data_IF_086663693440
#
_entry.id   IF_086663693440
#
_cell.length_a   1.000
_cell.length_b   1.000
_cell.length_c   1.000
_cell.angle_alpha   90.00
_cell.angle_beta   90.00
_cell.angle_gamma   90.00
#
_symmetry.space_group_name_H-M   'P 1'
#
loop_
_entity.id
_entity.type
_entity.pdbx_description
1 polymer ?
#
# COMPACT_ATOMS: atom_id res chain seq x y z
N UNK A 1 -41.00 12.72 3.06
CA UNK A 1 -40.74 11.95 4.10
C UNK A 1 -39.83 10.29 3.45
N UNK A 2 -38.85 10.13 3.08
CA UNK A 2 -38.36 8.41 2.31
C UNK A 2 -37.61 8.03 3.57
N UNK A 3 -37.94 7.33 4.13
CA UNK A 3 -36.96 6.79 5.18
C UNK A 3 -36.48 5.73 4.21
N UNK A 4 -35.27 6.03 4.03
CA UNK A 4 -34.34 5.08 3.42
C UNK A 4 -33.63 4.26 4.11
N UNK A 5 -34.21 2.66 4.42
CA UNK A 5 -33.70 1.50 4.98
C UNK A 5 -32.32 1.70 5.30
N UNK A 6 -31.71 2.46 5.43
CA UNK A 6 -30.37 1.45 6.40
C UNK A 6 -30.32 0.12 7.06
N UNK A 7 -30.08 -0.64 6.13
CA UNK A 7 -29.82 -2.65 6.40
C UNK A 7 -28.52 -2.08 7.44
N UNK A 8 -29.32 -2.16 8.65
CA UNK A 8 -28.09 -2.61 9.60
C UNK A 8 -27.44 -3.84 9.77
N UNK A 9 -26.33 -3.39 9.17
CA UNK A 9 -25.13 -4.62 9.51
C UNK A 9 -25.21 -4.58 10.99
N UNK A 10 -25.76 -5.94 11.81
CA UNK A 10 -25.90 -6.20 13.30
C UNK A 10 -24.52 -5.77 13.81
N UNK A 11 -24.61 -4.57 14.23
CA UNK A 11 -23.64 -4.44 15.45
C UNK A 11 -21.98 -5.02 15.73
N UNK A 12 -21.41 -6.01 15.13
CA UNK A 12 -20.22 -6.12 14.73
C UNK A 12 -19.34 -5.20 14.27
N UNK A 13 -18.75 -4.17 15.18
CA UNK A 13 -17.42 -3.44 14.77
C UNK A 13 -16.63 -4.51 15.29
N UNK A 14 -15.84 -4.93 14.06
CA UNK A 14 -14.30 -5.97 14.53
C UNK A 14 -13.74 -5.20 15.19
N UNK A 15 -13.41 -6.00 16.50
CA UNK A 15 -12.84 -5.28 17.66
C UNK A 15 -11.04 -4.77 17.12
N UNK A 16 -11.17 -5.57 15.54
CA UNK A 16 -10.06 -4.98 15.24
C UNK A 16 -9.22 -3.75 14.98
N UNK A 17 -8.06 -3.52 14.92
CA UNK A 17 -7.60 -2.27 14.69
C UNK A 17 -6.43 -2.25 13.25
N UNK A 18 -7.42 -1.93 12.62
CA UNK A 18 -6.59 -1.88 11.35
C UNK A 18 -6.32 -0.44 10.68
N UNK A 19 -5.28 -0.12 10.04
CA UNK A 19 -4.79 0.84 9.30
C UNK A 19 -4.55 1.14 7.91
N UNK A 20 -5.08 1.62 7.08
CA UNK A 20 -3.96 1.43 5.52
C UNK A 20 -3.56 2.67 5.49
N UNK A 21 -2.63 2.45 4.93
CA UNK A 21 -1.27 2.85 4.63
C UNK A 21 -0.90 3.09 3.57
N UNK A 22 -0.90 4.57 3.15
CA UNK A 22 -0.76 4.80 1.34
C UNK A 22 0.62 5.49 1.47
N UNK A 23 1.66 5.12 0.49
CA UNK A 23 2.58 5.52 -0.02
C UNK A 23 2.85 6.56 -0.84
N UNK A 24 2.79 8.01 0.03
CA UNK A 24 2.43 9.65 -0.93
C UNK A 24 3.46 9.90 -1.86
N UNK A 25 3.36 10.41 -2.75
CA UNK A 25 4.16 10.83 -3.60
C UNK A 25 3.71 11.81 -4.40
N UNK A 26 4.84 13.14 -4.32
CA UNK A 26 4.41 14.30 -5.13
C UNK A 26 3.95 14.17 -6.96
N UNK A 27 3.30 15.38 -7.22
CA UNK A 27 3.58 15.76 -8.68
C UNK A 27 2.37 14.86 -9.21
N UNK A 28 2.33 15.04 -10.62
CA UNK A 28 1.06 14.34 -11.25
C UNK A 28 0.98 13.02 -11.77
N UNK A 29 0.43 12.06 -11.82
CA UNK A 29 -1.65 12.68 -11.24
C UNK A 29 -1.51 12.36 -10.23
N UNK A 30 -0.66 12.46 -8.94
CA UNK A 30 -0.89 11.87 -7.67
C UNK A 30 -1.77 12.96 -6.82
N UNK A 31 -1.60 14.34 -7.11
CA UNK A 31 -2.15 15.42 -6.38
C UNK A 31 -3.53 15.24 -6.64
N UNK A 32 -3.59 15.38 -8.38
CA UNK A 32 -5.40 15.21 -8.57
C UNK A 32 -6.11 13.81 -7.49
N UNK A 33 -5.47 13.02 -7.69
CA UNK A 33 -6.24 11.71 -7.02
C UNK A 33 -6.14 12.14 -5.65
N UNK A 34 -5.23 12.63 -4.86
CA UNK A 34 -5.51 13.43 -2.84
C UNK A 34 -6.00 13.91 -2.82
N UNK A 35 -6.28 14.97 -3.47
CA UNK A 35 -7.22 15.79 -3.26
C UNK A 35 -9.05 15.79 -4.32
N UNK A 36 -8.89 15.03 -5.61
CA UNK A 36 -10.13 14.96 -5.85
C UNK A 36 -11.09 13.65 -6.00
N UNK A 37 -10.36 12.56 -5.37
CA UNK A 37 -10.72 11.16 -5.68
C UNK A 37 -10.66 10.74 -3.94
N UNK A 38 -9.02 10.74 -2.97
CA UNK A 38 -8.85 9.77 -2.36
C UNK A 38 -10.34 10.11 -0.74
N UNK A 39 -10.74 11.42 -0.61
CA UNK A 39 -11.68 11.43 0.22
C UNK A 39 -13.13 10.84 0.19
N UNK A 40 -13.44 10.87 -1.26
CA UNK A 40 -14.47 9.42 -1.19
C UNK A 40 -13.90 8.36 -1.50
N UNK A 41 -12.93 7.91 -1.91
CA UNK A 41 -12.53 6.45 -2.06
C UNK A 41 -12.23 5.82 -0.55
N UNK A 42 -12.03 6.40 0.34
CA UNK A 42 -11.58 6.06 1.67
C UNK A 42 -12.64 6.31 3.20
N UNK A 43 -14.09 7.30 2.11
CA UNK A 43 -14.75 7.72 3.83
C UNK A 43 -15.66 6.87 4.10
N UNK A 44 -15.80 5.40 3.17
CA UNK A 44 -17.09 4.25 4.08
C UNK A 44 -15.64 3.59 5.15
N UNK A 45 -14.49 3.50 4.51
CA UNK A 45 -14.16 2.14 5.23
C UNK A 45 -13.63 3.04 6.52
N UNK A 46 -13.14 4.57 6.73
CA UNK A 46 -12.55 5.24 7.66
C UNK A 46 -14.12 5.49 8.64
N UNK A 47 -15.22 5.96 8.23
CA UNK A 47 -16.68 5.36 8.71
C UNK A 47 -16.93 4.10 9.77
N UNK A 48 -16.40 2.88 8.70
CA UNK A 48 -16.17 1.58 9.39
C UNK A 48 -14.67 1.25 10.33
N UNK A 49 -14.54 2.79 10.33
CA UNK A 49 -13.14 2.60 12.02
C UNK A 49 -11.80 2.34 11.36
N UNK A 50 -11.55 2.20 10.09
CA UNK A 50 -10.19 1.54 9.21
C UNK A 50 -9.39 3.15 9.34
N UNK A 51 -8.10 3.89 10.17
CA UNK A 51 -7.67 4.21 9.80
C UNK A 51 -6.64 4.65 8.83
N UNK A 52 -6.71 5.53 7.81
CA UNK A 52 -6.36 6.12 6.72
C UNK A 52 -4.78 6.89 7.22
N UNK A 53 -3.80 6.29 6.54
CA UNK A 53 -2.80 6.75 6.82
C UNK A 53 -1.64 7.25 5.31
N UNK A 54 -1.46 8.34 4.96
CA UNK A 54 -0.69 9.03 4.08
C UNK A 54 0.86 9.71 4.29
N UNK A 55 1.74 8.57 3.89
CA UNK A 55 3.16 8.20 4.27
C UNK A 55 3.93 8.99 3.46
N UNK A 56 4.45 10.60 4.08
CA UNK A 56 5.58 10.73 3.12
C UNK A 56 7.24 11.39 3.88
N UNK A 57 7.68 11.75 2.76
CA UNK A 57 9.19 12.24 3.77
C UNK A 57 8.65 13.63 3.58
N UNK A 58 10.10 14.27 3.56
CA UNK A 58 11.24 15.54 3.18
C UNK A 58 11.27 16.36 1.54
N UNK A 59 10.60 16.91 1.05
CA UNK A 59 11.36 17.35 -0.11
C UNK A 59 12.67 17.09 -0.71
N UNK A 60 12.95 16.57 -1.57
CA UNK A 60 14.69 16.40 -1.40
C UNK A 60 14.90 17.90 -2.10
N UNK A 61 15.98 18.46 -1.47
CA UNK A 61 17.08 19.51 -2.21
C UNK A 61 17.80 19.24 -2.13
N UNK A 62 18.66 20.40 -3.49
CA UNK A 62 20.42 20.04 -3.79
C UNK A 62 20.60 18.57 -4.09
N UNK A 63 21.80 18.45 -3.59
CA UNK A 63 22.56 17.44 -3.80
C UNK A 63 21.79 15.82 -3.61
N UNK A 64 20.49 15.93 -2.32
CA UNK A 64 19.82 14.90 -2.38
C UNK A 64 19.44 14.23 -3.47
N UNK A 65 18.37 15.61 -4.42
CA UNK A 65 18.03 15.57 -5.55
C UNK A 65 18.59 14.82 -6.71
N UNK A 66 19.85 14.87 -6.79
CA UNK A 66 21.12 14.23 -7.56
C UNK A 66 21.41 12.96 -7.28
N UNK A 67 21.83 12.64 -5.99
CA UNK A 67 21.74 11.40 -5.81
C UNK A 67 20.20 10.27 -5.79
N UNK A 68 19.33 10.71 -5.74
CA UNK A 68 18.19 10.44 -5.97
C UNK A 68 18.10 10.27 -7.60
N UNK A 69 17.96 11.56 -8.44
CA UNK A 69 17.81 11.30 -9.75
C UNK A 69 18.77 9.98 -9.93
N UNK A 70 20.27 10.19 -9.61
CA UNK A 70 21.09 9.08 -10.02
C UNK A 70 21.08 7.44 -9.65
N UNK A 71 20.24 7.59 -8.49
CA UNK A 71 20.10 6.00 -8.25
C UNK A 71 19.21 5.23 -8.75
N UNK A 72 18.26 6.37 -8.87
CA UNK A 72 17.10 5.85 -9.77
C UNK A 72 17.38 5.26 -11.40
N UNK A 73 18.13 6.16 -12.32
CA UNK A 73 18.90 6.24 -13.09
C UNK A 73 19.54 4.59 -13.06
N UNK A 74 19.98 4.59 -12.16
CA UNK A 74 21.23 3.07 -12.30
C UNK A 74 20.25 1.63 -11.93
N UNK A 75 19.20 1.80 -10.76
CA UNK A 75 18.53 1.11 -10.60
C UNK A 75 17.52 0.48 -12.31
N UNK A 76 16.96 0.96 -12.81
CA UNK A 76 16.23 0.29 -14.14
C UNK A 76 17.48 -0.08 -15.11
N UNK A 77 18.76 0.00 -15.22
CA UNK A 77 19.79 0.00 -15.87
C UNK A 77 20.45 -1.51 -15.71
N UNK A 78 21.66 -2.03 -16.62
CA UNK A 78 22.35 -2.63 -16.50
C UNK A 78 23.35 -2.92 -14.82
N UNK A 79 23.15 -1.60 -14.92
CA UNK A 79 24.23 -1.50 -13.12
C UNK A 79 23.45 -0.89 -11.87
N UNK A 80 22.29 -2.16 -11.59
CA UNK A 80 21.28 -2.22 -10.84
C UNK A 80 22.46 -2.55 -9.85
N UNK A 81 22.97 -3.65 -10.11
CA UNK A 81 23.87 -4.26 -8.67
C UNK A 81 25.21 -3.27 -7.88
N UNK A 82 25.47 -2.23 -8.68
CA UNK A 82 26.08 -1.35 -8.06
C UNK A 82 24.81 -0.16 -7.72
N UNK A 83 24.13 0.26 -7.91
CA UNK A 83 23.05 1.02 -7.30
C UNK A 83 22.77 0.50 -5.94
N UNK A 84 22.36 -0.99 -5.98
CA UNK A 84 21.82 -1.99 -4.82
C UNK A 84 22.49 -1.96 -4.01
N UNK A 85 23.96 -2.16 -4.10
CA UNK A 85 25.40 -2.09 -3.06
C UNK A 85 25.88 -0.90 -2.74
N UNK A 86 25.84 0.80 -3.11
CA UNK A 86 25.60 1.64 -2.65
C UNK A 86 24.89 2.21 -2.18
N UNK A 87 23.15 2.05 -2.21
CA UNK A 87 21.98 2.38 -1.17
C UNK A 87 22.15 1.68 -0.04
N UNK A 88 22.72 0.49 -0.40
CA UNK A 88 23.00 -0.89 0.75
C UNK A 88 23.79 0.13 2.02
N UNK A 89 24.70 0.34 1.32
CA UNK A 89 26.01 0.80 2.39
C UNK A 89 25.22 2.55 3.08
N UNK A 90 24.38 3.46 2.22
CA UNK A 90 24.48 4.49 2.30
C UNK A 90 23.29 4.97 3.64
N UNK A 91 22.32 3.56 3.29
CA UNK A 91 21.31 3.50 4.15
C UNK A 91 21.10 2.50 5.09
N UNK A 92 22.32 1.81 5.57
CA UNK A 92 22.66 0.72 6.13
C UNK A 92 22.27 1.57 8.11
N UNK A 93 22.77 2.33 8.16
CA UNK A 93 22.47 3.25 9.25
C UNK A 93 21.19 3.44 10.07
N UNK A 94 19.89 3.15 8.94
CA UNK A 94 18.69 3.22 9.10
C UNK A 94 17.93 1.58 9.77
N UNK A 95 18.54 0.72 9.34
CA UNK A 95 18.33 -0.59 10.09
C UNK A 95 18.68 -0.59 11.72
N UNK A 96 19.43 -0.01 12.11
CA UNK A 96 20.24 0.45 13.67
C UNK A 96 18.99 1.61 14.35
N UNK A 97 19.03 3.10 13.22
CA UNK A 97 18.43 3.76 13.70
C UNK A 97 17.09 4.23 12.60
N UNK A 98 15.88 3.81 12.84
CA UNK A 98 14.83 4.15 12.17
C UNK A 98 14.36 5.43 12.36
N UNK A 99 13.97 6.65 11.54
CA UNK A 99 14.13 7.83 11.60
C UNK A 99 12.44 8.09 12.39
N UNK A 100 12.83 9.02 12.75
CA UNK A 100 11.31 9.60 13.70
C UNK A 100 10.12 10.26 13.37
N UNK A 101 9.26 9.47 13.44
CA UNK A 101 7.76 10.13 12.56
C UNK A 101 7.11 11.07 13.18
N UNK A 102 6.47 12.35 12.87
CA UNK A 102 5.59 12.67 13.44
C UNK A 102 3.67 12.33 12.41
N UNK A 103 2.89 12.49 13.42
CA UNK A 103 2.06 12.23 12.69
C UNK A 103 0.75 13.59 12.79
N UNK A 104 0.43 13.87 11.97
CA UNK A 104 -0.78 15.00 12.17
C UNK A 104 -1.80 15.19 11.15
N UNK A 105 -3.30 14.43 11.86
CA UNK A 105 -4.68 13.97 10.89
C UNK A 105 -4.00 12.45 10.57
N UNK A 106 -4.20 12.35 9.08
CA UNK A 106 -3.76 11.17 7.99
C UNK A 106 -2.54 11.17 7.61
N UNK A 107 -1.59 12.35 7.86
CA UNK A 107 0.20 11.97 7.40
C UNK A 107 0.92 11.29 8.27
N UNK A 108 1.41 10.91 7.99
CA UNK A 108 2.74 10.05 8.53
C UNK A 108 4.17 10.57 8.23
N UNK A 109 5.11 11.99 8.64
CA UNK A 109 5.55 12.75 8.07
C UNK A 109 7.10 11.92 8.24
N UNK A 110 7.66 11.62 7.89
CA UNK A 110 8.58 10.50 8.39
C UNK A 110 9.65 12.10 8.04
N UNK A 111 11.26 11.97 8.73
CA UNK A 111 12.48 12.75 8.72
C UNK A 111 13.53 11.81 7.96
N UNK A 112 12.73 11.70 6.54
CA UNK A 112 13.61 11.57 5.36
C UNK A 112 13.06 11.70 3.88
N UNK A 113 14.28 12.37 3.26
CA UNK A 113 14.22 12.88 1.68
C UNK A 113 13.12 12.13 1.13
N UNK A 114 12.50 12.66 0.45
CA UNK A 114 11.19 11.39 -0.53
C UNK A 114 12.03 11.30 -1.28
N UNK A 115 11.68 10.02 -2.06
CA UNK A 115 12.24 9.42 -3.45
C UNK A 115 12.11 7.98 -3.29
N UNK A 116 12.49 7.13 -4.59
CA UNK A 116 12.40 5.50 -4.43
C UNK A 116 13.08 5.71 -3.74
N UNK A 117 14.38 5.69 -3.44
CA UNK A 117 15.81 5.35 -3.11
C UNK A 117 15.52 5.12 -1.32
N UNK A 118 14.71 6.56 -1.26
CA UNK A 118 14.53 6.25 0.17
C UNK A 118 12.76 5.33 0.93
N UNK A 119 12.20 4.63 0.04
CA UNK A 119 10.88 4.59 0.12
C UNK A 119 11.25 3.22 1.07
N UNK A 120 12.26 2.45 1.60
CA UNK A 120 11.73 1.66 2.60
C UNK A 120 12.50 2.16 3.93
N UNK A 121 12.81 2.96 3.88
CA UNK A 121 13.44 3.91 4.95
C UNK A 121 11.97 3.86 5.84
N UNK A 122 10.89 4.87 4.65
CA UNK A 122 10.15 5.78 4.93
C UNK A 122 8.94 4.51 5.57
N UNK A 123 8.65 3.87 4.76
CA UNK A 123 8.12 2.55 5.36
C UNK A 123 8.28 1.99 6.69
N UNK A 124 9.41 1.95 6.60
CA UNK A 124 9.79 1.28 8.24
C UNK A 124 9.60 2.09 9.43
N UNK A 125 9.63 3.36 8.90
CA UNK A 125 9.23 4.46 9.90
C UNK A 125 8.04 4.08 10.24
N UNK A 126 7.21 4.55 8.89
CA UNK A 126 5.31 4.10 9.26
C UNK A 126 5.14 3.16 9.76
N UNK A 127 5.72 2.00 9.51
CA UNK A 127 5.03 0.68 10.73
C UNK A 127 5.53 0.75 11.59
N UNK A 128 6.81 1.20 12.09
CA UNK A 128 7.09 1.13 13.59
C UNK A 128 6.22 2.56 14.59
N UNK A 129 5.94 3.24 13.67
CA UNK A 129 4.75 4.14 14.05
C UNK A 129 3.05 3.49 14.60
N UNK A 130 2.95 2.63 13.57
CA UNK A 130 1.43 1.74 13.72
C UNK A 130 1.80 0.48 14.53
N UNK A 131 2.71 -0.03 14.55
CA UNK A 131 3.32 -0.79 15.77
C UNK A 131 2.74 -0.71 17.34
N UNK A 132 3.23 1.17 17.26
CA UNK A 132 3.54 1.38 18.84
C UNK A 132 2.00 1.50 18.82
N UNK A 133 1.00 1.76 18.04
CA UNK A 133 -0.37 2.21 18.43
C UNK A 133 -1.31 1.46 18.42
N UNK A 134 -0.35 -0.13 18.00
CA UNK A 134 -1.08 -1.16 18.29
C UNK A 134 -2.44 -1.81 17.26
N UNK A 135 -1.99 -1.48 16.25
CA UNK A 135 -2.83 -1.66 14.91
C UNK A 135 -2.63 -3.50 15.00
N UNK A 136 -3.61 -3.86 14.83
CA UNK A 136 -3.93 -5.35 14.47
C UNK A 136 -3.49 -5.80 12.92
N UNK A 137 -3.96 -5.48 11.75
CA UNK A 137 -3.51 -5.20 10.86
C UNK A 137 -2.63 -3.72 10.27
N UNK A 138 -2.19 -4.26 9.19
CA UNK A 138 -1.81 -3.13 7.99
C UNK A 138 -1.77 -3.22 6.68
N UNK A 139 -2.56 -2.45 5.74
CA UNK A 139 -2.65 -2.42 4.32
C UNK A 139 -1.91 -1.58 3.60
N UNK A 140 -0.82 -1.63 3.15
CA UNK A 140 0.11 -0.78 2.47
C UNK A 140 -0.54 -0.78 1.16
N UNK A 141 -0.43 0.20 0.44
CA UNK A 141 -1.23 0.77 -1.21
C UNK A 141 -0.69 1.88 -1.72
N UNK A 142 -0.99 2.09 -2.65
CA UNK A 142 -0.39 3.59 -3.85
C UNK A 142 -1.25 3.90 -3.64
N UNK A 143 -0.99 5.36 -4.06
CA UNK A 143 -2.41 6.25 -4.69
C UNK A 143 -2.98 6.13 -5.68
N UNK A 144 -2.83 5.37 -5.99
CA UNK A 144 -3.64 4.92 -7.39
C UNK A 144 -3.87 3.32 -7.47
N UNK A 145 -4.48 2.85 -6.38
CA UNK A 145 -4.82 2.10 -5.68
C UNK A 145 -6.70 2.29 -5.46
N UNK A 146 -7.65 1.45 -5.01
CA UNK A 146 -8.80 1.23 -4.89
C UNK A 146 -9.22 -0.13 -3.77
N UNK A 147 -9.69 0.00 -3.26
CA UNK A 147 -10.06 -0.91 -2.13
C UNK A 147 -11.52 -1.65 -2.60
N UNK A 148 -12.18 -2.88 -2.51
CA UNK A 148 -13.55 -2.99 -2.40
C UNK A 148 -13.56 -3.08 -1.17
N UNK A 149 -14.49 -2.35 -0.55
CA UNK A 149 -14.49 -2.10 1.22
C UNK A 149 -15.17 -3.43 2.23
N UNK A 150 -16.42 -3.99 1.23
CA UNK A 150 -16.24 -5.29 1.86
C UNK A 150 -16.24 -6.28 1.97
N UNK A 151 -15.44 -6.50 0.36
CA UNK A 151 -14.60 -7.69 0.25
C UNK A 151 -13.17 -8.18 1.21
N UNK A 152 -12.94 -6.60 1.42
CA UNK A 152 -11.46 -6.25 1.88
C UNK A 152 -11.69 -6.48 3.78
N UNK A 153 -12.74 -6.00 4.04
CA UNK A 153 -13.13 -6.35 5.86
C UNK A 153 -13.47 -7.92 5.89
N UNK A 154 -14.52 -8.31 4.72
CA UNK A 154 -14.38 -9.41 5.15
C UNK A 154 -13.45 -10.56 4.87
N UNK A 155 -12.05 -10.43 4.33
CA UNK A 155 -10.85 -10.93 3.93
C UNK A 155 -10.20 -10.77 4.96
N UNK A 156 -10.34 -9.74 5.80
CA UNK A 156 -9.58 -9.50 7.23
C UNK A 156 -9.75 -10.67 8.24
N UNK A 157 -11.24 -10.80 8.54
CA UNK A 157 -12.26 -11.52 9.23
C UNK A 157 -11.59 -12.83 9.36
N UNK A 158 -11.72 -13.32 7.68
CA UNK A 158 -11.19 -14.90 7.62
C UNK A 158 -9.93 -15.06 7.76
N UNK A 159 -8.93 -14.32 7.62
CA UNK A 159 -7.98 -14.42 8.27
C UNK A 159 -7.16 -14.92 9.00
N UNK A 160 -6.20 -16.19 9.63
CA UNK A 160 -6.07 -17.08 10.64
C UNK A 160 -5.53 -15.87 11.88
N UNK A 161 -6.26 -16.24 12.81
CA UNK A 161 -6.09 -15.08 14.09
C UNK A 161 -4.42 -15.51 14.72
N UNK A 162 -4.22 -16.20 14.41
CA UNK A 162 -2.31 -16.63 14.93
C UNK A 162 -1.66 -17.05 13.80
N UNK A 163 -0.34 -16.50 14.20
CA UNK A 163 0.74 -16.78 13.08
C UNK A 163 1.17 -15.42 12.54
N UNK A 164 2.20 -15.51 11.47
CA UNK A 164 2.55 -14.55 10.76
C UNK A 164 1.87 -14.47 9.24
N UNK A 165 1.17 -13.36 9.33
CA UNK A 165 0.38 -12.93 8.06
C UNK A 165 1.25 -12.30 7.34
N UNK A 166 1.52 -12.36 5.79
CA UNK A 166 1.97 -11.61 5.25
C UNK A 166 1.62 -11.87 3.87
N UNK A 167 0.69 -10.72 3.47
CA UNK A 167 -0.46 -10.90 2.44
C UNK A 167 -0.04 -9.96 1.12
N UNK A 168 -0.22 -10.28 0.44
CA UNK A 168 -0.50 -9.80 -1.53
C UNK A 168 -0.51 -10.34 -2.75
N UNK A 169 -0.86 -9.39 -3.64
CA UNK A 169 -0.49 -10.02 -4.95
C UNK A 169 1.12 -10.77 -4.71
N UNK A 170 1.32 -12.06 -4.99
CA UNK A 170 2.87 -12.63 -4.89
C UNK A 170 3.50 -12.32 -6.33
N UNK A 171 4.22 -11.87 -6.25
CA UNK A 171 5.28 -11.36 -7.52
C UNK A 171 6.59 -12.49 -7.19
N UNK A 172 7.07 -12.54 -8.59
CA UNK A 172 8.42 -13.42 -8.27
C UNK A 172 9.72 -12.52 -8.80
N UNK A 173 10.65 -12.39 -7.78
CA UNK A 173 11.60 -11.57 -8.10
C UNK A 173 13.16 -12.98 -8.08
N UNK A 174 13.53 -13.65 -8.97
CA UNK A 174 14.86 -14.28 -8.46
C UNK A 174 13.88 -16.16 -8.29
N UNK A 175 13.88 -16.48 -6.71
CA UNK A 175 13.55 -17.76 -6.48
C UNK A 175 12.02 -18.09 -5.36
N UNK A 176 12.45 -16.35 -4.98
CA UNK A 176 11.56 -16.43 -3.78
C UNK A 176 10.29 -15.68 -4.13
N UNK A 177 9.14 -15.63 -4.17
CA UNK A 177 7.81 -14.35 -4.31
C UNK A 177 8.00 -13.32 -2.82
N UNK A 178 7.48 -12.69 -3.60
CA UNK A 178 7.00 -11.74 -2.56
C UNK A 178 5.94 -10.86 -2.89
N UNK A 179 5.26 -10.26 -1.87
CA UNK A 179 3.74 -9.49 -1.91
C UNK A 179 4.03 -8.58 -2.71
N UNK A 180 3.45 -7.85 -3.84
CA UNK A 180 3.45 -6.75 -4.03
C UNK A 180 3.57 -5.32 -3.68
N UNK A 181 4.15 -4.41 -3.46
CA UNK A 181 4.18 -3.34 -2.66
C UNK A 181 3.35 -2.58 -3.16
N UNK A 182 2.05 -2.78 -3.76
CA UNK A 182 0.77 -2.29 -4.36
C UNK A 182 -0.04 -2.24 -3.58
N UNK A 183 0.16 -3.58 -2.87
CA UNK A 183 -1.01 -4.19 -2.16
C UNK A 183 -0.67 -5.13 -0.80
N UNK A 184 0.34 -4.61 -0.48
CA UNK A 184 0.98 -5.39 1.26
C UNK A 184 0.20 -5.67 2.43
N UNK A 185 -0.57 -6.78 3.19
CA UNK A 185 -1.07 -7.00 4.44
C UNK A 185 -0.43 -7.21 5.41
N UNK A 186 0.05 -6.89 6.31
CA UNK A 186 0.61 -7.38 7.52
C UNK A 186 -0.16 -7.69 8.67
N UNK A 187 0.15 -8.60 9.25
CA UNK A 187 -0.58 -8.24 10.95
C UNK A 187 0.35 -7.79 11.87
N UNK A 188 -0.13 -7.92 12.97
CA UNK A 188 1.30 -7.38 14.11
C UNK A 188 2.23 -8.48 14.54
N UNK A 189 1.90 -9.41 14.27
CA UNK A 189 3.28 -10.98 14.46
C UNK A 189 4.24 -10.36 13.22
N UNK A 190 3.62 -10.29 12.25
CA UNK A 190 4.71 -9.87 10.82
C UNK A 190 5.15 -8.69 10.82
N UNK A 191 4.86 -7.73 11.75
CA UNK A 191 5.56 -6.23 12.15
C UNK A 191 5.95 -6.38 13.22
N UNK A 192 6.27 -7.26 14.15
CA UNK A 192 7.16 -7.36 14.83
C UNK A 192 8.10 -8.25 14.80
N UNK A 193 8.21 -9.61 13.63
CA UNK A 193 9.37 -10.31 12.91
C UNK A 193 9.89 -9.43 12.42
N UNK A 194 9.41 -8.49 11.16
CA UNK A 194 9.89 -7.49 10.45
C UNK A 194 11.24 -6.30 11.52
N UNK A 195 10.58 -6.36 12.79
CA UNK A 195 11.27 -5.15 13.80
C UNK A 195 12.10 -5.98 14.79
N UNK A 196 12.60 -6.91 14.57
CA UNK A 196 13.70 -8.08 15.16
C UNK A 196 14.41 -8.57 14.16
N UNK A 197 14.16 -8.16 13.20
CA UNK A 197 15.20 -8.78 11.54
C UNK A 197 15.28 -8.28 11.07
N UNK A 198 15.20 -6.37 11.71
CA UNK A 198 15.54 -5.55 10.66
C UNK A 198 16.90 -4.72 10.30
N UNK A 199 18.13 -5.69 11.11
CA UNK A 199 19.34 -5.99 10.40
C UNK A 199 19.56 -6.37 9.43
N UNK A 200 18.38 -7.18 8.73
CA UNK A 200 18.85 -8.24 7.52
C UNK A 200 18.03 -6.95 6.15
N UNK A 201 17.30 -5.93 6.56
CA UNK A 201 16.64 -5.11 5.66
C UNK A 201 17.36 -4.43 4.93
N UNK A 202 17.43 -4.53 3.35
CA UNK A 202 18.39 -4.42 2.74
C UNK A 202 18.19 -3.00 1.70
N UNK A 203 18.04 -2.09 1.90
CA UNK A 203 17.54 -0.65 1.06
C UNK A 203 18.05 -0.37 -0.20
N UNK A 204 19.02 -1.22 -0.69
CA UNK A 204 19.35 -1.31 -1.93
C UNK A 204 18.20 -1.94 -2.82
N UNK A 205 17.20 -2.94 -2.55
CA UNK A 205 15.63 -3.56 -2.53
C UNK A 205 14.87 -2.17 -2.62
N UNK A 206 14.08 -2.54 -3.59
CA UNK A 206 12.50 -1.52 -3.47
C UNK A 206 11.96 -2.54 -1.89
N UNK A 207 11.04 -1.61 -0.84
CA UNK A 207 10.65 -2.21 -0.10
C UNK A 207 9.85 -3.34 -0.22
N UNK A 208 8.83 -3.78 -1.21
CA UNK A 208 8.49 -4.57 -1.41
C UNK A 208 9.40 -6.05 -1.39
N UNK A 209 10.52 -6.15 -2.23
CA UNK A 209 11.47 -6.76 -2.25
C UNK A 209 12.46 -7.22 -0.95
N UNK A 210 12.65 -5.94 -0.04
CA UNK A 210 13.37 -6.43 1.08
C UNK A 210 12.65 -6.89 1.72
N UNK A 211 11.32 -6.95 2.30
CA UNK A 211 10.37 -7.13 3.24
C UNK A 211 10.33 -9.05 2.39
N UNK A 212 9.95 -8.81 1.29
CA UNK A 212 9.95 -10.59 0.90
C UNK A 212 11.28 -11.48 1.10
N UNK A 213 12.39 -10.86 1.23
CA UNK A 213 13.39 -11.42 1.64
C UNK A 213 13.72 -11.62 3.60
N UNK A 214 12.91 -10.86 4.15
CA UNK A 214 13.12 -11.18 5.57
C UNK A 214 12.00 -11.92 5.82
N UNK A 215 10.86 -12.26 5.21
CA UNK A 215 10.17 -13.38 5.39
C UNK A 215 10.22 -14.78 4.73
N UNK A 216 11.81 -14.43 4.16
CA UNK A 216 11.70 -15.94 2.75
C UNK A 216 12.00 -16.87 3.92
N UNK A 217 11.46 -18.33 3.55
CA UNK A 217 11.37 -19.44 4.37
C UNK A 217 10.74 -19.24 5.71
N UNK A 218 9.88 -18.21 6.39
CA UNK A 218 9.17 -17.86 7.26
C UNK A 218 8.20 -18.39 6.94
N UNK A 219 7.09 -17.07 5.69
CA UNK A 219 5.67 -16.89 5.61
C UNK A 219 5.64 -17.05 4.04
N UNK A 220 5.06 -17.86 3.52
CA UNK A 220 4.48 -17.62 2.27
C UNK A 220 3.74 -16.36 1.79
N UNK A 221 3.57 -15.95 0.63
CA UNK A 221 2.18 -14.75 0.45
C UNK A 221 0.83 -15.30 0.51
N UNK A 222 0.50 -14.72 1.63
CA UNK A 222 -1.20 -15.24 1.38
C UNK A 222 -1.84 -14.64 0.39
N UNK A 223 -2.83 -15.01 -0.61
CA UNK A 223 -2.65 -14.58 -1.81
C UNK A 223 -3.83 -13.28 -1.66
N UNK A 224 -4.16 -11.98 -2.27
CA UNK A 224 -5.55 -11.11 -2.53
C UNK A 224 -5.33 -10.85 -3.63
N UNK A 225 -6.72 -10.95 -3.69
CA UNK A 225 -7.56 -11.07 -5.12
C UNK A 225 -7.61 -9.25 -5.62
N UNK A 226 -6.66 -9.28 -6.60
CA UNK A 226 -6.49 -7.97 -7.41
C UNK A 226 -6.20 -7.93 -8.93
N UNK A 227 -6.68 -6.84 -9.16
CA UNK A 227 -6.49 -6.69 -10.46
C UNK A 227 -5.95 -5.23 -11.01
N UNK A 228 -5.06 -5.37 -11.95
CA UNK A 228 -4.05 -4.08 -12.38
C UNK A 228 -4.94 -3.63 -13.70
N UNK A 229 -5.47 -2.49 -13.91
CA UNK A 229 -6.22 -1.77 -14.51
C UNK A 229 -5.30 -0.30 -15.45
N UNK A 230 -4.87 -0.91 -16.39
CA UNK A 230 -3.62 0.17 -17.22
C UNK A 230 -5.06 1.36 -18.38
N UNK A 231 -5.48 0.87 -18.58
CA UNK A 231 -6.87 1.41 -19.64
C UNK A 231 -7.98 1.60 -19.46
N UNK A 232 -8.84 2.20 -19.75
CA UNK A 232 -10.49 2.30 -19.75
C UNK A 232 -11.13 1.02 -20.68
N UNK A 233 -10.00 0.36 -21.42
CA UNK A 233 -10.86 -0.41 -22.31
C UNK A 233 -10.35 -1.74 -21.38
N UNK A 234 -9.76 -2.08 -20.56
CA UNK A 234 -9.73 -3.09 -19.67
C UNK A 234 -11.06 -2.85 -19.06
N UNK A 235 -11.00 -1.72 -18.06
CA UNK A 235 -12.63 -1.19 -17.45
C UNK A 235 -13.74 -1.99 -17.51
N UNK A 236 -13.48 -1.46 -19.32
CA UNK A 236 -15.37 -2.01 -19.91
C UNK A 236 -15.26 -3.63 -20.26
N UNK A 237 -14.48 -4.44 -20.05
CA UNK A 237 -14.39 -5.69 -20.11
C UNK A 237 -14.18 -6.19 -18.72
N UNK A 238 -13.75 -6.05 -17.77
CA UNK A 238 -14.12 -6.43 -16.24
C UNK A 238 -15.79 -6.32 -16.01
N UNK A 239 -16.19 -7.90 -15.68
CA UNK A 239 -17.44 -8.43 -15.60
C UNK A 239 -17.50 -7.67 -14.13
N UNK A 240 -19.25 -7.74 -13.90
CA UNK A 240 -19.24 -7.35 -12.46
C UNK A 240 -19.10 -8.29 -11.44
N UNK A 241 -19.12 -9.81 -11.76
CA UNK A 241 -18.78 -11.00 -10.71
C UNK A 241 -17.03 -10.44 -10.41
N UNK A 242 -16.18 -10.30 -11.23
CA UNK A 242 -14.75 -9.87 -11.00
C UNK A 242 -14.64 -8.91 -9.99
N UNK A 243 -15.23 -8.26 -10.25
CA UNK A 243 -15.56 -6.84 -9.15
C UNK A 243 -15.95 -6.92 -8.17
N UNK A 244 -16.97 -8.15 -7.83
CA UNK A 244 -17.28 -8.69 -6.73
C UNK A 244 -16.92 -9.21 -6.21
N UNK A 245 -15.10 -9.84 -6.40
CA UNK A 245 -14.10 -11.11 -5.89
C UNK A 245 -13.16 -10.81 -5.94
N UNK A 246 -12.83 -9.43 -5.97
CA UNK A 246 -11.69 -8.21 -6.03
C UNK A 246 -11.97 -7.73 -4.86
N UNK A 247 -10.57 -7.67 -3.94
CA UNK A 247 -10.18 -6.95 -2.88
C UNK A 247 -9.44 -5.73 -3.25
N UNK A 248 -8.71 -5.73 -3.90
CA UNK A 248 -7.60 -4.32 -4.44
C UNK A 248 -7.48 -4.05 -6.01
N UNK A 249 -7.95 -2.85 -6.05
CA UNK A 249 -7.48 -2.63 -7.94
C UNK A 249 -6.79 -1.16 -8.04
N UNK A 250 -5.50 -1.79 -8.72
CA UNK A 250 -4.37 -0.85 -9.15
C UNK A 250 -4.68 -0.21 -10.15
N UNK A 251 -4.85 0.97 -10.15
CA UNK A 251 -5.36 1.93 -11.58
C UNK A 251 -4.01 3.02 -12.02
N UNK A 252 -3.39 1.72 -12.51
CA UNK A 252 -1.88 2.51 -13.15
C UNK A 252 -1.76 2.57 -14.86
N UNK A 253 -2.14 3.85 -15.10
CA UNK A 253 -2.32 3.93 -16.70
C UNK A 253 -1.02 3.96 -17.07
N UNK A 254 -0.52 3.05 -18.52
CA UNK A 254 0.27 3.29 -19.60
C UNK A 254 0.42 4.40 -20.00
N UNK A 255 -0.61 5.23 -20.30
CA UNK A 255 -1.03 6.20 -21.46
C UNK A 255 0.34 7.47 -20.80
N UNK A 256 0.95 8.34 -22.01
CA UNK A 256 1.60 9.66 -21.78
C UNK A 256 0.36 10.79 -22.03
N UNK A 257 -0.07 11.88 -21.40
CA UNK A 257 -0.05 11.38 -19.80
C UNK A 257 -0.79 10.19 -19.39
N UNK A 258 -0.55 9.88 -18.24
CA UNK A 258 -0.99 9.37 -17.46
C UNK A 258 -2.25 9.40 -16.93
N UNK A 259 -3.26 8.97 -17.26
CA UNK A 259 -4.70 9.08 -17.31
C UNK A 259 -5.53 8.68 -15.90
N UNK A 260 -4.83 7.89 -14.39
CA UNK A 260 -5.13 6.93 -13.61
C UNK A 260 -6.24 7.47 -12.91
N UNK A 261 -6.75 9.04 -13.24
CA UNK A 261 -7.74 9.62 -12.33
C UNK A 261 -9.06 9.37 -12.91
N UNK A 262 -9.09 9.22 -14.09
CA UNK A 262 -10.35 8.53 -14.96
C UNK A 262 -10.58 6.99 -14.67
N UNK A 263 -9.62 6.59 -14.97
CA UNK A 263 -9.73 4.75 -14.90
C UNK A 263 -10.34 5.27 -13.12
N UNK A 264 -9.51 5.37 -12.14
CA UNK A 264 -10.14 5.44 -10.82
C UNK A 264 -11.81 5.51 -10.85
N UNK A 265 -12.47 6.93 -11.39
CA UNK A 265 -13.51 7.48 -11.22
C UNK A 265 -14.63 6.58 -12.03
N UNK A 266 -14.48 5.78 -12.79
CA UNK A 266 -14.96 4.99 -13.63
C UNK A 266 -15.30 3.88 -13.22
N UNK A 267 -14.12 3.03 -12.54
CA UNK A 267 -14.33 2.18 -11.36
C UNK A 267 -15.02 2.37 -10.31
N UNK A 268 -14.86 3.01 -9.84
CA UNK A 268 -15.87 3.47 -8.58
C UNK A 268 -17.39 3.50 -8.97
N UNK A 269 -17.63 4.36 -10.12
CA UNK A 269 -18.72 4.15 -10.22
C UNK A 269 -19.70 2.91 -10.55
N UNK A 270 -18.38 1.87 -11.08
CA UNK A 270 -18.96 0.13 -11.17
C UNK A 270 -19.05 -0.59 -10.25
N UNK A 271 -17.93 -0.28 -9.04
CA UNK A 271 -18.09 -0.60 -7.77
C UNK A 271 -19.10 -0.16 -7.13
N UNK A 272 -19.94 0.99 -7.08
CA UNK A 272 -20.97 1.28 -6.27
C UNK A 272 -22.59 0.45 -7.66
N UNK A 273 -22.37 0.55 -8.79
CA UNK A 273 -23.45 0.05 -9.44
C UNK A 273 -23.47 -1.48 -9.09
N UNK A 274 -22.42 -2.29 -8.87
CA UNK A 274 -22.58 -3.53 -8.69
C UNK A 274 -23.19 -3.84 -7.15
N UNK A 275 -23.10 -2.92 -5.88
CA UNK A 275 -23.54 -2.69 -4.74
C UNK A 275 -25.16 -2.95 -4.83
N UNK A 276 -25.57 -1.97 -5.83
CA UNK A 276 -27.04 -1.83 -6.14
C UNK A 276 -27.77 -2.86 -6.73
N UNK A 277 -27.40 -3.66 -7.24
CA UNK A 277 -27.87 -5.08 -7.89
C UNK A 277 -28.00 -6.13 -7.10
N UNK A 278 -27.35 -6.21 -5.94
CA UNK A 278 -27.69 -7.62 -4.70
C UNK A 278 -28.77 -6.73 -3.82
N UNK A 279 -29.47 -5.74 -4.36
CA UNK A 279 -30.36 -4.93 -3.48
C UNK A 279 -32.05 -5.58 -3.94
N UNK A 280 -31.80 -5.95 -5.20
CA UNK A 280 -33.41 -6.38 -5.65
C UNK A 280 -33.36 -8.12 -5.40
#
# INVERSE_FOLDING_TARGET
>A
MNETMIHCWDGHVSSLKIAIVIADSSGEPFEEIKTALHPGIWERLAFLGVDIFYVKGEEPTGLQQILNNFSEGLRYSKFWPVQNLLDRFLLLKFNSRIPSCSVNQQFIEVKICEGLRTLGVKMLSAYRYIYQENYDYIFKTTLSSIVNEEVFLSFIEDLPKEGIIYGGTPVNFGKHPFASGSNTLLNRAALEFIFDHVNHWNHGFLDDVAMGRIFEGIAEVTPIASLHIESMDQINRISSHEIKQTIHFRCKSRSEPRNDVEIIRELKKRLKASEDDDTI
#
